data_IF_184184438132
#
_entry.id   IF_184184438132
#
_cell.length_a   1.000
_cell.length_b   1.000
_cell.length_c   1.000
_cell.angle_alpha   90.00
_cell.angle_beta   90.00
_cell.angle_gamma   90.00
#
_symmetry.space_group_name_H-M   'P 1'
#
loop_
_entity.id
_entity.type
_entity.pdbx_description
1 polymer ?
#
# COMPACT_ATOMS: atom_id res chain seq x y z
N UNK A 1 15.07 8.79 -21.10
CA UNK A 1 13.26 8.76 -20.93
C UNK A 1 12.61 9.77 -20.07
N UNK A 2 11.51 10.08 -20.34
CA UNK A 2 11.01 10.38 -19.32
C UNK A 2 10.81 9.88 -18.00
N UNK A 3 10.19 10.63 -16.86
CA UNK A 3 10.25 9.81 -15.36
C UNK A 3 8.54 9.47 -15.66
N UNK A 4 8.00 8.30 -15.03
CA UNK A 4 7.02 7.94 -14.91
C UNK A 4 5.87 8.70 -13.95
N UNK A 5 6.32 9.39 -13.19
CA UNK A 5 5.76 10.47 -12.27
C UNK A 5 7.43 11.38 -11.95
N UNK A 6 6.87 13.09 -12.15
CA UNK A 6 7.30 13.62 -11.56
C UNK A 6 6.58 14.81 -10.87
N UNK A 7 6.64 14.75 -9.55
CA UNK A 7 6.20 16.00 -8.68
C UNK A 7 6.97 16.66 -7.68
N UNK A 8 6.63 18.12 -7.86
CA UNK A 8 7.67 19.04 -7.11
C UNK A 8 6.45 19.94 -6.55
N UNK A 9 7.15 19.93 -5.41
CA UNK A 9 6.53 20.71 -4.33
C UNK A 9 4.67 20.98 -3.97
N UNK A 10 4.66 20.00 -4.37
CA UNK A 10 2.92 19.31 -4.34
C UNK A 10 2.06 20.60 -3.54
N UNK A 11 1.07 20.67 -3.37
CA UNK A 11 0.18 21.11 -2.41
C UNK A 11 -1.30 21.44 -3.05
N UNK A 12 -2.16 20.43 -1.94
CA UNK A 12 -3.22 20.54 -2.18
C UNK A 12 -4.29 21.31 -0.67
N UNK A 13 -4.65 22.05 -0.76
CA UNK A 13 -5.59 22.43 0.61
C UNK A 13 -6.73 22.40 -0.13
N UNK A 14 -7.72 21.81 1.22
CA UNK A 14 -9.20 22.10 1.30
C UNK A 14 -9.85 23.12 2.08
N UNK A 15 -10.51 23.69 1.82
CA UNK A 15 -11.51 24.79 3.16
C UNK A 15 -12.38 24.35 3.14
N UNK A 16 -12.47 23.68 4.46
CA UNK A 16 -13.62 23.36 5.49
C UNK A 16 -14.00 24.24 5.94
N UNK A 17 -16.02 23.84 6.41
CA UNK A 17 -16.82 24.94 7.01
C UNK A 17 -16.74 24.24 8.35
N UNK A 18 -16.63 24.48 9.39
CA UNK A 18 -16.84 23.89 10.41
C UNK A 18 -17.55 25.05 11.21
N UNK A 19 -19.03 24.38 11.82
CA UNK A 19 -20.13 25.04 12.99
C UNK A 19 -19.07 25.13 14.25
N UNK A 20 -18.74 26.84 14.55
CA UNK A 20 -18.38 27.36 15.91
C UNK A 20 -19.65 27.76 16.84
N UNK A 21 -19.31 28.03 17.47
CA UNK A 21 -20.32 28.18 19.00
C UNK A 21 -20.90 29.29 18.34
N UNK A 22 -22.00 29.19 18.61
CA UNK A 22 -23.03 30.09 18.11
C UNK A 22 -24.10 29.69 16.48
N UNK A 23 -25.33 29.86 16.69
CA UNK A 23 -26.48 29.58 15.86
C UNK A 23 -26.46 29.80 14.65
N UNK A 24 -25.25 30.49 14.06
CA UNK A 24 -25.21 31.48 12.76
C UNK A 24 -23.03 31.56 12.67
N UNK A 25 -22.42 30.99 13.29
CA UNK A 25 -20.85 31.40 13.11
C UNK A 25 -20.27 30.16 12.02
N UNK A 26 -19.86 30.23 11.23
CA UNK A 26 -18.65 29.61 10.22
C UNK A 26 -17.53 30.16 10.19
N UNK A 27 -17.00 28.95 10.90
CA UNK A 27 -15.24 29.25 10.64
C UNK A 27 -14.87 28.33 9.57
N UNK A 28 -13.86 29.30 8.69
CA UNK A 28 -13.28 28.64 7.70
C UNK A 28 -11.76 27.76 8.44
N UNK A 29 -12.10 27.00 8.33
CA UNK A 29 -10.43 25.95 8.52
C UNK A 29 -9.79 25.39 6.86
N UNK A 30 -8.23 25.68 6.80
CA UNK A 30 -7.99 25.38 5.37
C UNK A 30 -6.72 23.73 6.51
N UNK A 31 -7.43 23.21 5.39
CA UNK A 31 -6.58 21.59 5.84
C UNK A 31 -5.89 21.21 4.33
N UNK A 32 -4.26 21.27 4.87
CA UNK A 32 -3.33 20.85 3.95
C UNK A 32 -3.55 19.34 3.90
N UNK A 33 -3.85 18.57 2.78
CA UNK A 33 -3.95 17.30 2.96
C UNK A 33 -2.70 16.88 1.93
N UNK A 34 -1.93 17.82 0.99
CA UNK A 34 -0.43 17.84 0.24
C UNK A 34 -0.04 19.07 0.77
N UNK A 35 1.44 18.54 1.37
CA UNK A 35 2.18 20.42 1.88
C UNK A 35 3.33 19.73 1.09
N UNK A 36 3.85 20.20 0.05
CA UNK A 36 4.86 20.22 -0.43
C UNK A 36 5.90 19.05 -0.60
N UNK A 37 4.89 18.22 -1.18
CA UNK A 37 5.34 16.39 -1.58
C UNK A 37 6.09 16.80 -2.63
N UNK A 38 7.67 16.09 -2.88
CA UNK A 38 7.92 16.28 -4.01
C UNK A 38 8.74 14.61 -4.12
N UNK A 39 8.63 14.12 -5.41
CA UNK A 39 8.77 12.74 -5.28
C UNK A 39 8.70 12.61 -7.22
N UNK A 40 10.12 11.42 -7.40
CA UNK A 40 10.26 10.91 -8.57
C UNK A 40 10.20 9.89 -8.85
N UNK A 41 9.59 9.19 -10.08
CA UNK A 41 9.41 7.42 -10.26
C UNK A 41 9.98 7.37 -11.71
N UNK A 42 10.61 6.16 -11.94
CA UNK A 42 11.29 5.67 -12.58
C UNK A 42 10.32 4.96 -13.63
N UNK A 43 10.58 4.60 -15.22
CA UNK A 43 9.26 3.87 -15.63
C UNK A 43 10.12 2.48 -15.14
N UNK A 44 9.16 1.15 -15.06
CA UNK A 44 9.26 -0.07 -14.46
C UNK A 44 9.82 0.09 -13.05
N UNK A 45 9.43 1.16 -12.09
CA UNK A 45 9.97 1.01 -10.65
C UNK A 45 8.25 0.76 -10.20
N UNK A 46 8.92 0.12 -8.94
CA UNK A 46 7.85 -0.47 -7.78
C UNK A 46 7.82 0.54 -6.63
N UNK A 47 7.00 1.44 -6.12
CA UNK A 47 7.01 2.22 -5.47
C UNK A 47 6.10 1.98 -4.83
N UNK A 48 6.31 2.11 -3.12
CA UNK A 48 4.81 1.87 -2.05
C UNK A 48 4.99 3.36 -1.40
N UNK A 49 3.85 3.67 -1.84
CA UNK A 49 3.45 5.04 -1.04
C UNK A 49 2.43 4.83 0.09
N UNK A 50 3.29 5.11 1.23
CA UNK A 50 3.10 4.63 2.97
C UNK A 50 2.92 5.45 4.05
N UNK A 51 2.15 5.53 4.81
CA UNK A 51 1.22 6.67 5.82
C UNK A 51 0.64 6.35 6.55
N UNK A 52 -0.25 7.17 7.56
CA UNK A 52 -0.88 6.60 8.41
C UNK A 52 -2.57 7.00 7.68
N UNK A 53 -3.49 6.53 8.16
CA UNK A 53 -4.79 6.97 8.04
C UNK A 53 -4.98 9.03 7.61
N UNK A 54 -5.30 8.89 6.75
CA UNK A 54 -5.01 10.40 6.31
C UNK A 54 -4.04 11.65 6.20
N UNK A 55 -3.25 10.68 5.74
CA UNK A 55 -1.24 11.18 5.28
C UNK A 55 -1.54 11.99 3.96
N UNK A 56 -2.63 11.77 3.56
CA UNK A 56 -2.82 12.55 1.98
C UNK A 56 -2.23 11.22 0.94
N UNK A 57 -2.30 10.23 0.79
CA UNK A 57 -1.85 9.08 0.38
C UNK A 57 -3.00 9.46 -1.13
N UNK A 58 -4.40 9.04 -0.70
CA UNK A 58 -5.27 8.89 -1.88
C UNK A 58 -5.80 10.34 -2.22
N UNK A 59 -5.12 11.58 -1.89
CA UNK A 59 -5.18 12.79 -2.45
C UNK A 59 -4.26 12.73 -2.93
N UNK A 60 -2.96 12.25 -3.35
CA UNK A 60 -2.10 12.24 -4.01
C UNK A 60 -2.23 11.49 -5.12
N UNK A 61 -2.57 10.11 -5.36
CA UNK A 61 -3.39 9.61 -6.26
C UNK A 61 -4.36 10.22 -7.34
N UNK A 62 -5.05 11.16 -6.73
CA UNK A 62 -5.96 12.49 -7.18
C UNK A 62 -5.30 13.15 -7.83
N UNK A 63 -3.96 13.53 -7.20
CA UNK A 63 -3.56 14.48 -8.09
C UNK A 63 -2.66 14.00 -9.43
N UNK A 64 -2.38 13.20 -9.14
CA UNK A 64 -1.47 12.06 -10.07
C UNK A 64 -2.47 12.00 -11.65
N UNK A 65 -3.27 11.54 -10.79
CA UNK A 65 -4.39 11.09 -12.34
C UNK A 65 -5.21 12.56 -12.71
N UNK A 66 -4.97 13.50 -11.80
CA UNK A 66 -5.73 15.01 -12.57
C UNK A 66 -7.18 15.26 -12.70
N UNK A 67 -7.81 13.78 -11.48
CA UNK A 67 -9.31 13.93 -10.50
C UNK A 67 -9.04 15.21 -10.20
N UNK A 68 -8.46 15.50 -9.54
CA UNK A 68 -7.68 16.93 -8.54
C UNK A 68 -6.85 18.33 -9.00
N UNK A 69 -6.90 18.91 -8.78
CA UNK A 69 -6.28 19.69 -9.32
C UNK A 69 -5.60 20.92 -7.97
N UNK A 70 -4.22 20.61 -8.33
CA UNK A 70 -3.01 21.23 -7.15
C UNK A 70 -3.46 22.40 -6.97
N UNK A 71 -2.98 23.00 -5.81
CA UNK A 71 -3.05 24.48 -4.85
C UNK A 71 -1.80 24.90 -5.43
N UNK A 72 -0.85 24.38 -5.10
CA UNK A 72 0.39 24.72 -5.86
C UNK A 72 1.19 23.93 -6.34
N UNK A 73 2.44 24.16 -6.50
CA UNK A 73 3.39 22.69 -7.35
C UNK A 73 3.04 22.56 -8.52
N UNK A 74 4.08 21.74 -9.17
CA UNK A 74 3.69 21.36 -10.36
C UNK A 74 3.85 19.59 -10.35
N UNK A 75 2.62 18.73 -11.48
CA UNK A 75 2.72 16.94 -11.32
C UNK A 75 2.90 17.40 -13.05
N UNK A 76 3.82 16.06 -13.15
CA UNK A 76 3.69 15.55 -14.50
C UNK A 76 3.82 13.75 -14.05
N UNK A 77 2.99 12.80 -14.85
CA UNK A 77 2.37 11.80 -15.06
C UNK A 77 2.64 11.19 -16.70
N UNK A 78 3.35 10.22 -16.61
CA UNK A 78 3.70 9.82 -17.88
C UNK A 78 4.12 10.93 -18.72
N UNK A 79 4.92 11.87 -18.31
CA UNK A 79 5.53 13.07 -19.20
C UNK A 79 4.78 14.19 -19.36
N UNK A 80 3.12 13.86 -18.78
CA UNK A 80 2.06 14.95 -18.86
C UNK A 80 1.61 15.97 -18.17
N UNK A 81 0.71 16.75 -18.16
CA UNK A 81 0.45 17.22 -17.23
C UNK A 81 -1.31 16.94 -16.89
N UNK A 82 -1.43 16.70 -15.66
CA UNK A 82 -2.57 15.70 -15.50
C UNK A 82 -4.00 16.14 -15.56
N UNK A 83 -3.75 17.71 -15.37
CA UNK A 83 -5.35 18.20 -15.79
C UNK A 83 -5.35 18.54 -16.88
N UNK A 84 -4.29 19.40 -17.35
CA UNK A 84 -4.60 19.59 -19.19
C UNK A 84 -5.01 18.74 -20.12
N UNK A 85 -4.14 17.93 -19.75
CA UNK A 85 -3.68 16.29 -20.92
C UNK A 85 -4.49 15.14 -20.29
N UNK A 86 -5.72 15.43 -19.44
CA UNK A 86 -5.89 14.48 -18.68
C UNK A 86 -6.65 13.11 -20.08
N UNK A 87 -7.28 13.74 -20.96
CA UNK A 87 -7.88 12.28 -22.14
C UNK A 87 -6.79 11.75 -22.27
N UNK A 88 -5.32 11.90 -22.83
CA UNK A 88 -4.25 11.72 -23.10
C UNK A 88 -3.53 10.79 -22.15
N UNK A 89 -3.64 11.00 -20.75
CA UNK A 89 -3.09 10.29 -19.65
C UNK A 89 -3.99 9.19 -19.57
N UNK A 90 -5.05 9.44 -19.52
CA UNK A 90 -5.84 8.40 -19.17
C UNK A 90 -5.61 6.87 -20.11
N UNK A 91 -5.41 6.78 -21.12
CA UNK A 91 -4.45 5.95 -22.13
C UNK A 91 -3.44 5.27 -21.67
N UNK A 92 -2.51 6.19 -20.70
CA UNK A 92 -1.24 5.78 -20.35
C UNK A 92 -1.29 5.50 -18.78
N UNK A 93 -2.61 5.29 -18.16
CA UNK A 93 -2.38 5.30 -16.89
C UNK A 93 -3.73 4.18 -16.39
N UNK A 94 -3.40 3.37 -15.43
CA UNK A 94 -4.62 2.23 -15.22
C UNK A 94 -4.91 2.44 -13.65
N UNK A 95 -6.39 2.57 -12.92
CA UNK A 95 -5.68 2.88 -11.82
C UNK A 95 -7.31 2.13 -10.95
N UNK A 96 -6.34 1.70 -9.94
CA UNK A 96 -7.51 0.87 -8.88
C UNK A 96 -8.37 1.63 -7.60
N UNK A 97 -9.12 2.13 -7.26
CA UNK A 97 -9.36 2.75 -6.36
C UNK A 97 -9.96 1.25 -5.28
N UNK A 98 -9.35 1.30 -4.25
CA UNK A 98 -9.96 0.52 -3.00
C UNK A 98 -11.55 0.48 -2.66
N UNK A 99 -12.06 1.49 -2.74
CA UNK A 99 -13.21 1.86 -2.28
C UNK A 99 -14.33 2.44 -3.47
N UNK A 100 -14.12 2.51 -4.61
CA UNK A 100 -14.35 3.09 -6.00
C UNK A 100 -14.38 1.74 -6.90
N UNK A 101 -15.42 1.38 -7.75
CA UNK A 101 -15.38 0.68 -8.96
C UNK A 101 -14.97 1.48 -10.19
N UNK A 102 -14.27 1.19 -11.04
CA UNK A 102 -14.64 1.30 -12.44
C UNK A 102 -15.56 0.36 -13.41
N UNK A 103 -15.88 -0.57 -12.82
CA UNK A 103 -16.48 -1.67 -13.31
C UNK A 103 -18.38 -1.54 -12.94
N UNK A 104 -18.98 -1.92 -13.73
CA UNK A 104 -20.80 -1.35 -14.08
C UNK A 104 -21.25 -2.41 -12.93
N UNK A 105 -21.70 -1.68 -11.67
CA UNK A 105 -22.16 -2.61 -10.69
C UNK A 105 -23.30 -3.84 -11.00
N UNK A 106 -24.18 -3.36 -12.20
CA UNK A 106 -25.16 -4.51 -12.30
C UNK A 106 -25.30 -5.01 -13.99
N UNK A 107 -23.89 -5.23 -14.17
CA UNK A 107 -23.78 -5.51 -15.10
C UNK A 107 -23.07 -7.11 -15.42
N UNK A 108 -22.46 -7.91 -15.91
CA UNK A 108 -22.06 -8.83 -15.78
C UNK A 108 -20.24 -8.09 -16.54
N UNK A 109 -19.54 -8.85 -15.41
CA UNK A 109 -18.24 -8.66 -15.79
C UNK A 109 -17.64 -8.14 -17.29
N UNK A 110 -17.60 -9.11 -18.15
CA UNK A 110 -17.33 -9.15 -19.32
C UNK A 110 -17.91 -8.09 -20.35
N UNK A 111 -19.00 -7.47 -19.81
CA UNK A 111 -19.89 -6.57 -20.39
C UNK A 111 -18.73 -5.19 -19.98
N UNK A 112 -18.65 -5.17 -18.88
CA UNK A 112 -17.45 -3.66 -18.33
C UNK A 112 -16.31 -3.84 -19.12
N UNK A 113 -15.42 -5.11 -19.21
CA UNK A 113 -14.44 -4.93 -20.29
C UNK A 113 -14.52 -4.34 -21.58
N UNK A 114 -15.78 -4.79 -22.40
CA UNK A 114 -16.33 -4.33 -23.66
C UNK A 114 -16.25 -2.85 -23.86
N UNK A 115 -17.10 -2.33 -22.25
CA UNK A 115 -17.59 -0.73 -21.99
C UNK A 115 -16.24 -0.51 -22.23
N UNK A 116 -15.56 -0.43 -21.57
CA UNK A 116 -14.27 0.15 -20.85
C UNK A 116 -13.14 -0.25 -22.30
N UNK A 117 -13.04 -1.15 -23.11
CA UNK A 117 -12.18 -1.46 -24.25
C UNK A 117 -13.12 0.05 -25.28
N UNK A 118 -14.28 0.42 -25.31
CA UNK A 118 -15.23 1.35 -26.30
C UNK A 118 -14.09 2.31 -26.11
N UNK A 119 -14.64 2.77 -24.46
CA UNK A 119 -14.45 4.04 -24.19
C UNK A 119 -12.39 4.37 -24.27
N UNK A 120 -11.73 3.60 -24.34
CA UNK A 120 -10.20 3.38 -24.34
C UNK A 120 -10.24 3.71 -25.88
N UNK A 121 -11.27 2.94 -26.98
CA UNK A 121 -11.24 3.65 -28.36
C UNK A 121 -10.11 2.01 -28.68
N UNK A 122 -10.13 0.83 -27.87
CA UNK A 122 -9.16 -0.40 -28.33
C UNK A 122 -10.03 -1.65 -29.36
N UNK A 123 -9.06 -1.56 -30.95
CA UNK A 123 -9.43 -2.64 -31.74
C UNK A 123 -9.93 -4.04 -31.48
N UNK A 124 -10.77 -4.79 -31.46
CA UNK A 124 -10.97 -5.87 -30.86
C UNK A 124 -9.94 -6.61 -31.23
N UNK A 125 -8.98 -6.85 -31.90
CA UNK A 125 -7.84 -7.32 -32.37
C UNK A 125 -6.75 -7.35 -31.16
N UNK A 126 -6.76 -6.31 -30.19
CA UNK A 126 -6.10 -5.51 -29.50
C UNK A 126 -6.62 -6.29 -28.06
N UNK A 127 -7.66 -5.31 -26.95
CA UNK A 127 -8.03 -5.84 -26.43
C UNK A 127 -8.58 -7.24 -25.65
N UNK A 128 -8.82 -8.11 -26.80
CA UNK A 128 -9.50 -9.30 -27.15
C UNK A 128 -8.27 -10.40 -26.17
N UNK A 129 -7.25 -10.75 -27.11
CA UNK A 129 -5.95 -11.09 -26.82
C UNK A 129 -5.63 -10.65 -25.29
N UNK A 130 -5.66 -9.24 -25.07
CA UNK A 130 -5.05 -8.71 -23.96
C UNK A 130 -6.26 -9.40 -22.38
N UNK A 131 -7.19 -9.43 -22.58
CA UNK A 131 -8.28 -10.22 -22.26
C UNK A 131 -8.34 -11.16 -21.62
N UNK A 132 -7.87 -11.74 -22.96
CA UNK A 132 -7.67 -13.60 -22.60
C UNK A 132 -6.28 -14.11 -21.84
N UNK A 133 -5.65 -13.02 -22.32
CA UNK A 133 -3.95 -13.31 -21.16
C UNK A 133 -4.69 -12.89 -19.56
N UNK A 134 -5.18 -11.77 -19.30
CA UNK A 134 -5.54 -11.49 -18.03
C UNK A 134 -6.78 -12.55 -17.54
N UNK A 135 -7.49 -13.01 -18.36
CA UNK A 135 -8.44 -14.12 -17.45
C UNK A 135 -7.66 -14.96 -16.94
N UNK A 136 -7.01 -15.64 -17.86
CA UNK A 136 -6.44 -16.85 -17.92
C UNK A 136 -5.05 -16.98 -16.19
N UNK A 137 -4.61 -15.45 -16.13
CA UNK A 137 -3.34 -15.18 -14.96
C UNK A 137 -4.16 -14.41 -13.50
N UNK A 138 -5.21 -13.80 -14.11
CA UNK A 138 -5.78 -13.53 -12.93
C UNK A 138 -7.25 -14.29 -12.63
N UNK A 139 -7.40 -15.63 -12.97
CA UNK A 139 -8.67 -16.60 -12.84
C UNK A 139 -10.12 -16.07 -13.02
N UNK A 140 -9.90 -15.52 -14.31
CA UNK A 140 -11.69 -14.54 -14.36
C UNK A 140 -12.71 -15.25 -14.97
N UNK A 141 -12.48 -16.40 -15.45
CA UNK A 141 -13.44 -17.32 -16.26
C UNK A 141 -14.70 -17.62 -15.51
N UNK A 142 -14.25 -17.78 -14.30
CA UNK A 142 -15.56 -18.59 -13.42
C UNK A 142 -16.78 -17.50 -13.24
N UNK A 143 -16.43 -16.06 -13.36
CA UNK A 143 -17.13 -15.30 -12.68
C UNK A 143 -17.29 -14.38 -13.55
N UNK A 144 -17.17 -14.52 -15.04
CA UNK A 144 -17.12 -13.39 -16.27
C UNK A 144 -18.21 -13.37 -16.89
N UNK A 145 -19.22 -13.71 -16.61
CA UNK A 145 -20.66 -13.88 -16.69
C UNK A 145 -21.62 -13.35 -15.86
N UNK A 146 -21.21 -13.22 -14.34
CA UNK A 146 -21.84 -12.88 -13.48
C UNK A 146 -21.48 -11.40 -13.37
N UNK A 147 -22.59 -10.60 -12.37
CA UNK A 147 -23.13 -9.36 -12.35
C UNK A 147 -21.97 -8.71 -11.41
N UNK A 148 -21.05 -8.03 -11.18
CA UNK A 148 -19.88 -6.70 -10.72
C UNK A 148 -20.84 -7.51 -9.34
N UNK A 149 -22.01 -6.97 -8.88
CA UNK A 149 -22.77 -6.77 -7.88
C UNK A 149 -22.44 -8.21 -6.88
N UNK A 150 -23.06 -9.17 -7.25
CA UNK A 150 -22.43 -10.61 -7.10
C UNK A 150 -20.97 -11.06 -6.98
N UNK A 151 -20.37 -10.71 -7.11
CA UNK A 151 -18.85 -11.05 -6.99
C UNK A 151 -18.36 -11.05 -5.37
N UNK A 152 -17.46 -11.88 -5.25
CA UNK A 152 -16.68 -11.55 -3.93
C UNK A 152 -15.80 -10.27 -3.96
N UNK A 153 -15.50 -10.02 -2.84
CA UNK A 153 -14.59 -8.58 -3.03
C UNK A 153 -12.95 -9.54 -3.45
N UNK A 154 -12.83 -10.44 -3.53
CA UNK A 154 -11.64 -10.66 -4.06
C UNK A 154 -12.00 -10.94 -6.03
N UNK A 155 -12.91 -11.59 -6.15
CA UNK A 155 -13.43 -11.58 -7.45
C UNK A 155 -13.50 -9.95 -7.99
N UNK A 156 -14.10 -9.38 -7.52
CA UNK A 156 -14.11 -7.95 -7.87
C UNK A 156 -13.11 -7.14 -7.83
N UNK A 157 -11.74 -7.26 -7.05
CA UNK A 157 -10.66 -6.70 -7.23
C UNK A 157 -9.69 -7.25 -8.62
N UNK A 158 -9.72 -8.55 -8.59
CA UNK A 158 -9.35 -9.18 -9.56
C UNK A 158 -9.56 -8.58 -10.87
N UNK A 159 -10.99 -8.28 -10.90
CA UNK A 159 -11.79 -7.36 -12.05
C UNK A 159 -11.16 -6.23 -12.17
N UNK A 160 -11.47 -5.75 -11.21
CA UNK A 160 -10.56 -4.15 -11.49
C UNK A 160 -9.15 -4.02 -11.32
N UNK A 161 -8.66 -5.11 -11.49
CA UNK A 161 -6.87 -5.03 -11.91
C UNK A 161 -6.89 -4.99 -13.18
N UNK A 162 -7.87 -6.64 -14.04
CA UNK A 162 -8.07 -6.65 -15.13
C UNK A 162 -8.51 -5.17 -16.06
N UNK A 163 -9.19 -4.84 -15.20
CA UNK A 163 -10.25 -3.39 -16.16
C UNK A 163 -8.77 -1.87 -16.26
N UNK A 164 -8.01 -1.91 -15.04
CA UNK A 164 -7.17 -1.01 -15.18
C UNK A 164 -6.11 -1.33 -16.17
N UNK A 165 -5.82 -2.39 -16.21
CA UNK A 165 -4.58 -3.29 -17.25
C UNK A 165 -4.83 -3.22 -18.78
N UNK A 166 -5.98 -3.47 -19.20
CA UNK A 166 -7.01 -3.85 -20.46
C UNK A 166 -6.17 -2.67 -21.43
N UNK A 167 -6.24 -2.13 -21.51
CA UNK A 167 -5.39 -0.84 -22.82
C UNK A 167 -4.03 -0.97 -22.34
N UNK A 168 -3.22 -1.88 -21.89
CA UNK A 168 -1.42 -1.74 -21.52
C UNK A 168 -0.99 -0.43 -21.15
N UNK A 169 -1.18 0.13 -19.74
CA UNK A 169 -0.49 1.29 -19.65
C UNK A 169 0.54 1.28 -19.22
N UNK A 170 1.42 2.38 -19.12
CA UNK A 170 2.54 2.58 -18.39
C UNK A 170 3.01 2.53 -17.04
N UNK A 171 1.77 3.00 -16.29
CA UNK A 171 1.47 3.37 -15.06
C UNK A 171 0.19 2.79 -13.81
N UNK A 172 0.54 2.09 -13.33
CA UNK A 172 -0.49 1.57 -12.72
C UNK A 172 -0.77 1.74 -11.23
N UNK A 173 -1.64 2.75 -10.92
CA UNK A 173 -1.95 3.84 -9.65
C UNK A 173 -2.90 2.78 -8.70
N UNK A 174 -2.46 1.85 -7.69
CA UNK A 174 -3.22 0.91 -6.87
C UNK A 174 -3.26 1.61 -5.32
N UNK A 175 -4.87 1.88 -5.22
CA UNK A 175 -5.14 2.45 -4.12
C UNK A 175 -5.81 1.24 -3.01
N UNK A 176 -4.84 0.41 -2.07
CA UNK A 176 -5.04 -0.39 -1.30
C UNK A 176 -5.45 -1.77 -2.09
N UNK A 177 -4.82 -2.37 -2.68
CA UNK A 177 -5.81 -3.48 -3.43
C UNK A 177 -5.98 -4.12 -2.53
N UNK A 178 -5.35 -4.70 -2.16
CA UNK A 178 -5.26 -6.38 -0.87
C UNK A 178 -6.17 -5.74 0.14
N UNK A 179 -6.81 -4.76 0.59
CA UNK A 179 -7.66 -4.51 1.45
C UNK A 179 -8.52 -5.28 1.64
N UNK A 180 -8.73 -6.23 2.76
CA UNK A 180 -10.18 -7.36 3.06
C UNK A 180 -9.81 -8.62 1.79
N UNK A 181 -9.14 -8.50 1.16
CA UNK A 181 -8.85 -10.21 0.42
C UNK A 181 -8.04 -11.02 1.87
N UNK A 182 -8.88 -12.17 1.23
CA UNK A 182 -8.01 -13.31 1.67
C UNK A 182 -6.57 -13.54 1.59
N UNK A 183 -5.55 -14.27 2.33
CA UNK A 183 -4.47 -14.09 1.72
C UNK A 183 -4.30 -14.93 0.43
N UNK A 184 -4.75 -15.72 0.28
CA UNK A 184 -4.60 -16.36 -1.06
C UNK A 184 -5.18 -15.47 -1.98
N UNK A 185 -5.88 -14.72 -2.41
CA UNK A 185 -6.86 -13.70 -3.30
C UNK A 185 -5.32 -12.45 -3.07
N UNK A 186 -4.83 -12.29 -2.27
CA UNK A 186 -3.63 -11.52 -2.17
C UNK A 186 -2.57 -11.42 -2.49
N UNK A 187 -1.82 -13.27 -2.23
CA UNK A 187 -0.55 -13.59 -2.99
C UNK A 187 -0.98 -13.88 -4.61
N UNK A 188 -2.08 -14.19 -5.03
CA UNK A 188 -2.07 -14.48 -6.30
C UNK A 188 -1.85 -13.07 -7.09
N UNK A 189 -2.66 -12.25 -6.43
CA UNK A 189 -2.75 -10.28 -6.77
C UNK A 189 -1.19 -10.29 -6.92
N UNK A 190 -0.61 -10.14 -5.86
CA UNK A 190 1.03 -9.65 -5.65
C UNK A 190 1.96 -10.71 -6.53
N UNK A 191 1.82 -11.79 -6.91
CA UNK A 191 2.14 -12.51 -8.18
C UNK A 191 2.16 -11.84 -9.19
N UNK A 192 0.77 -11.94 -9.31
CA UNK A 192 0.24 -11.48 -10.79
C UNK A 192 1.39 -10.03 -11.86
N UNK A 193 1.01 -9.19 -9.85
CA UNK A 193 1.61 -7.80 -10.19
C UNK A 193 3.15 -7.64 -10.43
N UNK A 194 4.05 -8.34 -9.85
CA UNK A 194 5.22 -8.45 -10.13
C UNK A 194 5.41 -9.05 -11.46
N UNK A 195 4.69 -9.94 -11.71
CA UNK A 195 4.79 -10.81 -13.41
C UNK A 195 4.87 -9.53 -14.38
N UNK A 196 3.63 -8.85 -13.97
CA UNK A 196 3.03 -7.83 -14.83
C UNK A 196 4.42 -6.78 -15.48
N UNK A 197 5.13 -6.46 -14.24
CA UNK A 197 5.99 -5.25 -13.87
C UNK A 197 7.43 -6.20 -14.35
N UNK A 198 7.61 -6.99 -14.47
CA UNK A 198 8.91 -7.89 -15.26
C UNK A 198 8.81 -7.95 -16.51
N UNK A 199 7.64 -8.74 -16.99
CA UNK A 199 7.04 -8.80 -18.37
C UNK A 199 7.07 -7.72 -19.59
N UNK A 200 6.49 -6.36 -18.93
CA UNK A 200 5.97 -5.30 -19.53
C UNK A 200 6.11 -4.29 -19.46
N UNK A 201 7.13 -4.39 -18.15
CA UNK A 201 7.66 -3.10 -17.95
C UNK A 201 6.80 -1.94 -17.47
N UNK A 202 5.69 -2.30 -16.61
CA UNK A 202 5.21 -1.54 -16.15
C UNK A 202 5.15 -0.82 -15.21
N UNK A 203 4.94 0.55 -14.58
CA UNK A 203 5.54 0.73 -13.28
C UNK A 203 4.17 1.19 -12.45
N UNK A 204 4.58 0.84 -11.38
CA UNK A 204 3.69 0.87 -10.37
C UNK A 204 3.81 1.54 -8.92
N UNK A 205 2.85 2.25 -8.71
CA UNK A 205 2.71 3.01 -7.49
C UNK A 205 1.55 2.84 -6.55
N UNK A 206 2.11 2.19 -5.65
CA UNK A 206 0.63 1.20 -4.15
C UNK A 206 0.76 2.08 -3.33
N UNK A 207 -0.42 2.72 -3.00
CA UNK A 207 -1.12 3.04 -1.71
C UNK A 207 -0.97 1.51 -0.78
N UNK A 208 -0.70 0.90 0.68
CA UNK A 208 -1.24 0.23 1.13
C UNK A 208 -0.82 0.51 2.75
N UNK A 209 -0.95 0.04 3.70
CA UNK A 209 -0.71 -0.09 5.18
C UNK A 209 -0.29 -1.61 5.69
N UNK A 210 -0.46 -2.33 4.30
CA UNK A 210 -0.24 -3.62 4.71
C UNK A 210 1.95 -3.84 4.44
N UNK A 211 1.95 -4.28 5.25
CA UNK A 211 3.86 -4.63 4.62
C UNK A 211 3.94 -5.65 4.40
N UNK A 212 2.96 -6.90 4.01
CA UNK A 212 3.47 -7.77 3.02
C UNK A 212 3.13 -7.55 1.76
N UNK A 213 2.23 -6.25 1.50
CA UNK A 213 2.26 -5.50 0.41
C UNK A 213 3.76 -4.99 -0.45
N UNK A 214 3.88 -4.41 0.52
CA UNK A 214 5.47 -3.49 0.48
C UNK A 214 6.47 -4.33 -0.01
N UNK A 215 6.79 -5.43 1.02
CA UNK A 215 7.89 -5.95 1.00
C UNK A 215 7.94 -6.95 -0.24
N UNK A 216 6.94 -7.56 -1.01
CA UNK A 216 6.87 -8.28 -2.13
C UNK A 216 6.35 -7.52 -2.82
N UNK A 217 6.09 -6.30 -3.43
CA UNK A 217 5.94 -5.51 -4.69
C UNK A 217 7.08 -4.74 -4.74
N UNK A 218 7.70 -3.67 -3.64
CA UNK A 218 8.05 -2.65 -4.02
C UNK A 218 9.72 -2.11 -2.94
N UNK A 219 10.43 -1.46 -4.63
CA UNK A 219 11.79 -1.65 -4.29
C UNK A 219 12.14 -0.29 -3.07
N UNK A 220 11.45 0.60 -3.73
CA UNK A 220 11.50 1.50 -3.02
C UNK A 220 9.90 1.92 -2.16
N UNK A 221 10.32 2.82 -1.21
CA UNK A 221 9.02 3.38 0.05
C UNK A 221 9.14 4.96 0.22
N UNK A 222 7.81 5.54 -0.61
CA UNK A 222 8.10 7.27 0.25
C UNK A 222 6.68 7.23 1.52
N UNK A 223 7.79 7.30 2.22
CA UNK A 223 6.72 7.69 3.82
C UNK A 223 6.10 9.08 3.60
N UNK A 224 4.74 8.87 3.45
CA UNK A 224 3.57 10.12 4.22
C UNK A 224 3.73 10.46 5.29
N UNK A 225 3.74 11.61 5.55
CA UNK A 225 3.21 12.43 6.51
C UNK A 225 2.43 13.49 6.77
N UNK A 226 1.49 13.59 7.50
CA UNK A 226 0.86 14.83 7.49
C UNK A 226 0.80 15.56 5.95
N UNK A 227 0.91 15.12 4.67
CA UNK A 227 1.17 15.45 3.70
C UNK A 227 2.47 15.44 2.98
N UNK A 228 3.47 15.61 3.75
CA UNK A 228 5.04 15.51 3.53
C UNK A 228 5.55 14.09 3.42
N UNK A 229 6.81 14.53 3.03
CA UNK A 229 7.60 13.04 2.56
C UNK A 229 8.73 13.20 3.58
N UNK A 230 8.09 11.82 4.67
CA UNK A 230 9.14 12.02 6.08
C UNK A 230 10.08 10.82 5.69
N UNK A 231 10.05 9.84 4.79
CA UNK A 231 11.06 9.13 4.63
C UNK A 231 11.09 9.07 2.82
N UNK A 232 11.99 8.57 1.71
CA UNK A 232 12.34 8.23 0.36
C UNK A 232 13.44 6.79 0.63
N UNK A 233 13.17 5.85 -0.28
CA UNK A 233 13.87 4.82 0.23
C UNK A 233 13.98 3.56 0.32
N UNK A 234 15.03 2.84 0.36
CA UNK A 234 14.61 1.44 0.55
C UNK A 234 13.79 1.06 1.65
N UNK A 235 13.06 -0.54 2.24
CA UNK A 235 12.58 -1.06 3.14
C UNK A 235 13.45 -0.98 4.62
N UNK A 236 14.64 -1.74 4.04
CA UNK A 236 15.83 -2.00 5.32
C UNK A 236 16.19 -0.69 5.68
N UNK A 237 16.37 0.28 4.87
CA UNK A 237 16.67 1.64 5.39
C UNK A 237 15.76 2.41 6.29
N UNK A 238 14.34 1.92 5.80
CA UNK A 238 13.26 2.52 6.40
C UNK A 238 13.41 2.24 8.22
N UNK A 239 13.72 0.62 8.09
CA UNK A 239 13.75 -0.34 9.72
C UNK A 239 14.67 0.25 10.10
N UNK A 240 15.95 0.58 9.76
CA UNK A 240 17.02 1.04 10.40
C UNK A 240 17.23 2.68 10.84
N UNK A 241 16.09 3.30 10.18
CA UNK A 241 16.18 5.27 9.99
C UNK A 241 15.26 5.37 11.83
N UNK A 242 13.74 4.23 11.71
CA UNK A 242 13.32 4.01 13.17
C UNK A 242 13.50 3.26 13.97
N UNK A 243 14.51 2.96 14.06
CA UNK A 243 15.28 2.09 15.10
C UNK A 243 14.29 0.57 15.40
N UNK A 244 13.81 0.19 14.42
CA UNK A 244 12.81 -0.73 14.89
C UNK A 244 13.12 -1.97 15.09
N UNK A 245 12.45 -2.33 16.68
CA UNK A 245 13.38 -3.80 16.66
C UNK A 245 12.29 -4.62 16.26
N UNK A 246 12.93 -5.78 16.55
CA UNK A 246 12.31 -7.40 15.87
C UNK A 246 11.96 -7.76 17.23
N UNK A 247 10.45 -8.61 17.42
CA UNK A 247 10.32 -8.83 18.48
C UNK A 247 10.23 -10.89 18.31
N UNK A 248 11.71 -11.85 19.09
CA UNK A 248 11.28 -12.70 19.37
C UNK A 248 10.38 -13.39 20.03
N UNK A 249 9.05 -13.81 20.00
CA UNK A 249 8.39 -14.83 20.66
C UNK A 249 9.02 -15.87 21.15
N UNK A 250 8.75 -16.49 22.47
CA UNK A 250 9.58 -18.02 23.01
C UNK A 250 8.45 -18.77 23.54
N UNK A 251 7.76 -19.49 23.10
CA UNK A 251 6.87 -20.45 23.97
C UNK A 251 7.63 -21.48 25.06
N UNK A 252 7.98 -21.47 26.13
CA UNK A 252 8.52 -22.33 26.84
C UNK A 252 7.82 -23.86 27.12
N UNK A 253 8.44 -24.73 27.65
CA UNK A 253 8.16 -26.23 27.90
C UNK A 253 6.87 -25.91 28.86
N UNK A 254 7.36 -24.98 30.33
CA UNK A 254 7.06 -25.03 31.83
C UNK A 254 6.71 -23.63 31.92
N UNK A 255 5.55 -23.30 32.39
CA UNK A 255 5.70 -22.14 32.75
C UNK A 255 6.91 -21.31 33.72
N UNK A 256 7.27 -20.41 33.55
CA UNK A 256 8.67 -19.59 34.11
C UNK A 256 8.26 -18.37 34.60
N UNK A 257 9.46 -17.51 35.42
CA UNK A 257 9.32 -16.44 35.43
C UNK A 257 9.41 -14.94 34.18
N UNK A 258 9.02 -14.14 34.31
CA UNK A 258 9.94 -13.14 33.84
C UNK A 258 10.77 -13.20 33.29
N UNK A 259 11.86 -13.68 32.41
CA UNK A 259 13.28 -13.66 31.98
C UNK A 259 14.15 -12.38 31.76
N UNK A 260 15.10 -12.12 31.94
CA UNK A 260 16.09 -10.94 31.71
C UNK A 260 16.83 -11.61 30.58
N UNK A 261 17.12 -10.96 29.47
CA UNK A 261 17.76 -11.15 28.50
C UNK A 261 18.80 -10.04 27.99
N UNK A 262 20.31 -10.02 28.59
CA UNK A 262 21.03 -8.96 27.75
C UNK A 262 21.07 -9.06 26.20
N UNK A 263 20.52 -7.39 25.70
CA UNK A 263 20.12 -6.91 24.67
C UNK A 263 18.72 -7.39 23.97
N UNK A 264 18.09 -7.67 24.93
CA UNK A 264 16.83 -7.82 24.50
C UNK A 264 15.49 -7.24 26.10
N UNK A 265 14.56 -6.10 25.77
CA UNK A 265 13.70 -5.63 26.43
C UNK A 265 12.60 -6.73 26.86
N UNK A 266 12.36 -7.57 27.37
CA UNK A 266 10.90 -7.94 27.46
C UNK A 266 9.96 -6.87 27.39
N UNK A 267 8.67 -7.19 26.30
CA UNK A 267 7.69 -6.81 26.31
C UNK A 267 6.43 -6.93 27.17
N UNK A 268 6.65 -8.88 27.49
CA UNK A 268 5.33 -9.02 28.04
C UNK A 268 5.56 -10.81 28.42
N UNK A 269 4.72 -11.40 29.05
CA UNK A 269 4.72 -12.71 29.93
C UNK A 269 3.00 -12.87 29.51
N UNK A 270 2.68 -13.79 28.77
CA UNK A 270 1.47 -14.63 28.16
C UNK A 270 1.04 -16.01 28.53
N UNK A 271 0.17 -16.13 28.47
CA UNK A 271 -0.33 -17.58 28.77
C UNK A 271 0.17 -18.50 30.37
N UNK A 272 -0.20 -17.51 31.07
CA UNK A 272 0.46 -18.03 32.56
C UNK A 272 2.30 -17.89 32.71
N UNK A 273 2.94 -17.77 32.09
CA UNK A 273 4.08 -17.58 31.79
C UNK A 273 4.69 -18.79 30.81
N UNK A 274 4.01 -19.26 30.10
CA UNK A 274 4.45 -20.11 29.21
C UNK A 274 4.66 -19.37 27.49
N UNK A 275 4.54 -18.07 27.72
CA UNK A 275 4.98 -17.24 26.12
C UNK A 275 5.47 -15.81 26.51
N UNK A 276 6.63 -16.05 25.95
CA UNK A 276 7.27 -14.86 26.51
C UNK A 276 8.30 -14.19 25.22
N UNK A 277 7.93 -12.34 25.13
CA UNK A 277 7.84 -11.65 23.99
C UNK A 277 9.50 -10.44 24.07
N UNK A 278 10.40 -10.67 23.17
CA UNK A 278 11.51 -9.93 23.64
C UNK A 278 11.69 -9.18 22.63
N UNK A 279 11.78 -8.11 22.72
CA UNK A 279 12.58 -6.67 21.57
C UNK A 279 13.37 -6.39 21.86
N UNK A 280 14.38 -6.60 20.32
CA UNK A 280 15.95 -6.57 20.41
C UNK A 280 15.94 -6.00 19.08
N UNK A 281 16.92 -4.90 19.04
CA UNK A 281 17.75 -4.47 18.16
C UNK A 281 18.32 -4.93 17.14
N UNK A 282 18.17 -5.33 15.66
CA UNK A 282 19.04 -6.05 14.99
C UNK A 282 20.55 -5.61 15.19
N UNK A 283 20.81 -4.60 15.18
CA UNK A 283 22.26 -3.80 15.38
C UNK A 283 22.99 -3.99 16.32
N UNK A 284 22.02 -4.29 17.41
CA UNK A 284 22.92 -4.29 18.65
C UNK A 284 22.78 -6.02 19.42
N UNK A 285 21.85 -7.05 18.66
CA UNK A 285 22.12 -8.51 19.30
C UNK A 285 21.21 -9.20 17.78
N UNK A 286 21.35 -10.21 17.98
CA UNK A 286 20.60 -11.24 17.03
C UNK A 286 19.38 -12.13 17.15
N UNK A 287 18.50 -12.21 17.01
CA UNK A 287 17.38 -13.75 17.62
C UNK A 287 18.03 -14.94 18.10
N UNK A 288 19.38 -15.50 17.35
CA UNK A 288 19.56 -16.65 18.07
C UNK A 288 20.69 -16.57 19.07
N UNK A 289 21.27 -15.32 19.30
CA UNK A 289 21.86 -14.62 20.90
C UNK A 289 20.84 -14.94 22.09
N UNK A 290 19.49 -14.24 22.16
CA UNK A 290 18.31 -13.72 22.48
C UNK A 290 17.96 -15.20 22.65
N UNK A 291 17.72 -16.18 21.73
CA UNK A 291 16.96 -17.77 21.96
C UNK A 291 18.36 -18.47 22.86
N UNK A 292 19.68 -18.59 22.83
CA UNK A 292 20.49 -18.96 23.16
C UNK A 292 20.39 -18.57 24.81
N UNK A 293 20.28 -17.36 25.21
CA UNK A 293 19.90 -16.68 26.21
C UNK A 293 18.68 -17.35 27.22
N UNK A 294 17.92 -17.12 26.75
CA UNK A 294 16.36 -18.22 27.15
C UNK A 294 16.41 -19.58 27.68
N UNK A 295 17.48 -19.99 26.04
CA UNK A 295 17.52 -21.66 26.66
C UNK A 295 18.43 -21.96 27.67
N UNK A 296 19.31 -21.57 28.50
CA UNK A 296 20.53 -21.54 29.03
C UNK A 296 19.56 -21.39 30.13
N UNK A 297 18.36 -20.46 30.54
CA UNK A 297 17.04 -20.57 31.47
C UNK A 297 16.04 -20.92 31.67
N UNK A 298 15.52 -21.73 30.72
CA UNK A 298 14.04 -22.64 30.41
C UNK A 298 14.05 -23.19 29.16
N UNK A 299 13.30 -24.21 29.59
CA UNK A 299 13.00 -24.92 28.28
C UNK A 299 12.43 -24.50 27.04
N UNK A 300 12.96 -24.50 25.84
CA UNK A 300 12.11 -24.03 24.38
C UNK A 300 11.19 -24.92 23.75
N UNK A 301 9.80 -24.66 23.74
CA UNK A 301 9.31 -25.29 23.00
C UNK A 301 9.36 -24.96 21.80
N UNK A 302 8.90 -23.85 21.39
CA UNK A 302 8.83 -22.99 19.96
C UNK A 302 8.95 -21.88 20.21
N UNK A 303 8.99 -21.24 18.74
CA UNK A 303 9.53 -19.60 19.05
C UNK A 303 9.29 -19.28 17.24
N UNK A 304 8.99 -17.56 17.36
CA UNK A 304 8.68 -16.99 15.95
C UNK A 304 9.81 -15.78 15.84
N UNK A 305 9.92 -15.34 14.99
CA UNK A 305 10.19 -14.00 15.08
C UNK A 305 8.89 -13.12 14.57
N UNK A 306 8.65 -12.38 15.29
CA UNK A 306 8.11 -11.14 14.28
C UNK A 306 8.86 -9.92 13.89
N UNK A 307 8.20 -9.68 12.60
CA UNK A 307 9.10 -8.49 12.12
C UNK A 307 8.14 -7.04 12.50
N UNK A 308 8.32 -5.59 12.83
CA UNK A 308 8.21 -4.64 12.99
C UNK A 308 7.32 -4.28 11.97
N UNK A 309 5.65 -4.24 12.24
CA UNK A 309 4.78 -3.80 11.74
C UNK A 309 4.95 -2.33 10.68
N UNK A 310 4.56 -2.12 9.67
CA UNK A 310 4.41 -0.61 8.92
C UNK A 310 3.14 0.13 10.30
N UNK A 311 2.27 -0.09 11.10
CA UNK A 311 1.72 0.91 12.13
C UNK A 311 3.21 0.96 13.06
N UNK A 312 3.73 -0.08 13.23
CA UNK A 312 5.02 0.19 14.79
C UNK A 312 5.69 1.39 13.71
N UNK A 313 6.30 0.83 13.11
CA UNK A 313 7.20 2.24 12.26
C UNK A 313 6.75 3.53 11.69
N UNK A 314 5.74 3.53 11.92
CA UNK A 314 5.14 4.78 11.46
C UNK A 314 5.03 5.50 12.98
N UNK A 315 4.31 4.70 13.78
CA UNK A 315 4.69 5.22 15.48
C UNK A 315 5.65 5.68 16.00
N UNK A 316 6.70 4.57 15.96
CA UNK A 316 8.03 5.32 15.79
C UNK A 316 8.66 6.42 15.12
N UNK A 317 8.35 6.89 14.03
CA UNK A 317 8.53 7.97 13.32
C UNK A 317 7.87 9.10 13.80
N UNK A 318 6.49 9.14 14.45
CA UNK A 318 5.99 9.93 15.02
C UNK A 318 6.57 10.44 16.30
N UNK A 319 7.40 9.90 17.08
CA UNK A 319 7.92 9.95 18.56
C UNK A 319 6.39 9.10 19.40
N UNK A 320 5.96 8.83 19.21
CA UNK A 320 4.64 8.03 20.13
C UNK A 320 5.28 6.72 20.52
N UNK A 321 5.49 6.65 21.93
CA UNK A 321 5.65 4.89 22.52
C UNK A 321 4.52 4.37 22.58
N UNK A 322 4.51 3.40 22.62
CA UNK A 322 3.36 2.71 22.38
C UNK A 322 2.77 2.81 23.76
N UNK A 323 1.03 2.39 24.19
CA UNK A 323 1.04 2.46 25.56
C UNK A 323 1.16 1.12 25.24
N UNK A 324 1.42 0.54 26.62
CA UNK A 324 1.72 -0.71 27.08
C UNK A 324 0.51 -1.62 27.14
N UNK A 325 0.57 -3.04 26.62
CA UNK A 325 -0.25 -3.62 26.34
C UNK A 325 -1.15 -3.60 27.66
N UNK A 326 -2.68 -3.55 27.43
CA UNK A 326 -3.55 -3.72 28.77
C UNK A 326 -4.07 -5.00 28.84
#
# INVERSE_FOLDING_TARGET
MNPALEVTDLVREYVVRERGEGRFRRHRRVVRAVDGLSLRVEPGEAVGLIGANGAGKSTTVKLLTGILVPTAGTVRTCGLDPVARRRDLARRVGVVFGQRSQLWWDLPLAESFRLLAAIHRLPAAVWRPRLDELDARLDLGGFLTTPVRQLSLGQRMRGEVAAALLHSPELLLLDEPTIGLDVVSSERLRRFLRAERAERGTTLLLTTHDMGDVERLCERVLVVEAGRAAYDGDLPGLVRRVGARRVLVVDLREPGPALSVPGAELLGVEADGLRQRFAFSPEETTAAAVLAEVSRRAGVRDLSVEEPGIADVLRQLHGDVPPAPR
#
